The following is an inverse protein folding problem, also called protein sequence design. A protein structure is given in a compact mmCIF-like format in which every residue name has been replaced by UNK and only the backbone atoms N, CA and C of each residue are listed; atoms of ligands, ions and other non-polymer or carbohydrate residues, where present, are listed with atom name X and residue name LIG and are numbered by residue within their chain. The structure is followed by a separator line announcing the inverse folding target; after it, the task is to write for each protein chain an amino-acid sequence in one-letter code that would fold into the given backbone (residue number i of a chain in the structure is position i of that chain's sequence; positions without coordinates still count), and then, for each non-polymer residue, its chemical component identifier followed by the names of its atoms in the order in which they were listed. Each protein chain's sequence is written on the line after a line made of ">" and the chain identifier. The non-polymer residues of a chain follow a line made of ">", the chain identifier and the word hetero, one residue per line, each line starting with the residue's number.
data_IF_672118509917
#
_entry.id   IF_672118509917
#
_cell.length_a   1.000
_cell.length_b   1.000
_cell.length_c   1.000
_cell.angle_alpha   90.00
_cell.angle_beta   90.00
_cell.angle_gamma   90.00
#
_symmetry.space_group_name_H-M   'P 1'
#
loop_
_entity.id
_entity.type
_entity.pdbx_description
1 polymer ?
#
# COMPACT_ATOMS: atom_id res chain seq x y z
N UNK A 1 -21.26 -5.44 -8.30
CA UNK A 1 -19.51 -5.30 -7.59
C UNK A 1 -18.89 -4.59 -8.25
N UNK A 2 -18.47 -3.23 -8.29
CA UNK A 2 -18.13 -2.05 -9.34
C UNK A 2 -17.41 -1.33 -8.47
N UNK A 3 -16.30 -1.03 -7.54
CA UNK A 3 -14.81 -0.53 -7.32
C UNK A 3 -13.95 -1.05 -6.26
N UNK A 4 -13.77 -2.34 -6.48
CA UNK A 4 -12.42 -3.00 -6.36
C UNK A 4 -11.65 -3.11 -7.06
N UNK A 5 -11.54 -2.31 -8.41
CA UNK A 5 -10.85 -2.63 -9.67
C UNK A 5 -10.04 -1.34 -9.88
N UNK A 6 -9.53 -0.74 -8.45
CA UNK A 6 -9.02 0.96 -8.74
C UNK A 6 -8.43 1.09 -7.53
N UNK A 7 -8.03 -0.15 -6.59
CA UNK A 7 -6.97 -0.14 -5.52
C UNK A 7 -5.66 -0.27 -5.39
N UNK A 8 -5.12 0.46 -5.04
CA UNK A 8 -3.16 0.74 -5.61
C UNK A 8 -2.61 0.11 -4.74
N UNK A 9 -3.69 -0.84 -3.96
CA UNK A 9 -3.32 -1.91 -3.22
C UNK A 9 -4.07 -3.42 -2.96
N UNK A 10 -3.53 -4.42 -2.71
CA UNK A 10 -3.80 -5.53 -2.19
C UNK A 10 -3.76 -5.83 -0.69
N UNK A 11 -4.92 -6.45 -0.28
CA UNK A 11 -4.75 -6.97 0.57
C UNK A 11 -3.29 -7.25 1.35
N UNK A 12 -3.19 -8.34 -0.06
CA UNK A 12 -1.24 -8.86 0.91
C UNK A 12 -0.87 -8.13 0.60
N UNK A 13 -0.62 -6.83 -0.15
CA UNK A 13 0.00 -5.83 0.32
C UNK A 13 0.22 -5.06 1.65
N UNK A 14 -0.70 -5.23 2.03
CA UNK A 14 -1.28 -4.74 3.32
C UNK A 14 -0.62 -5.54 4.78
N UNK A 15 -1.38 -6.60 4.62
CA UNK A 15 -0.71 -7.77 5.02
C UNK A 15 0.44 -7.89 5.85
N UNK A 16 1.61 -7.35 4.32
CA UNK A 16 3.01 -8.00 4.49
C UNK A 16 3.52 -6.95 5.50
N UNK A 17 3.19 -5.52 5.15
CA UNK A 17 3.77 -4.31 6.35
C UNK A 17 3.46 -4.82 7.35
N UNK A 18 2.31 -4.86 7.79
CA UNK A 18 1.38 -5.28 9.27
C UNK A 18 2.35 -6.15 9.41
N UNK A 19 2.56 -7.46 9.06
CA UNK A 19 2.96 -8.56 9.65
C UNK A 19 4.45 -7.42 10.20
N UNK A 20 5.23 -7.36 9.21
CA UNK A 20 6.59 -6.62 9.86
C UNK A 20 6.22 -5.92 10.52
N UNK A 21 5.54 -4.85 10.83
CA UNK A 21 5.41 -3.72 11.96
C UNK A 21 4.98 -4.27 13.28
N UNK A 22 4.60 -5.72 12.98
CA UNK A 22 3.75 -6.17 14.34
C UNK A 22 4.97 -6.92 15.02
N UNK A 23 5.47 -7.96 14.02
CA UNK A 23 7.19 -8.82 14.29
C UNK A 23 8.24 -7.37 15.09
N UNK A 24 8.19 -6.57 13.99
CA UNK A 24 9.32 -5.41 14.64
C UNK A 24 8.71 -4.97 15.61
N UNK A 25 7.22 -4.25 16.53
CA UNK A 25 6.91 -3.90 17.83
C UNK A 25 7.08 -5.06 19.12
N UNK A 26 7.07 -6.29 18.27
CA UNK A 26 6.81 -7.71 19.42
C UNK A 26 8.44 -7.76 19.97
N UNK A 27 9.89 -7.36 18.81
CA UNK A 27 11.11 -7.30 18.91
C UNK A 27 11.34 -6.05 19.77
N UNK A 28 10.87 -5.27 19.57
CA UNK A 28 11.33 -3.79 19.88
C UNK A 28 11.17 -4.24 21.77
N UNK A 29 9.73 -4.95 22.02
CA UNK A 29 9.16 -5.96 23.18
C UNK A 29 10.05 -6.51 23.92
N UNK A 30 11.35 -7.23 23.17
CA UNK A 30 11.99 -8.08 23.90
C UNK A 30 13.35 -7.49 24.29
N UNK A 31 13.48 -6.15 23.13
CA UNK A 31 14.81 -5.41 23.48
C UNK A 31 14.76 -4.81 24.65
N UNK A 32 13.51 -3.72 25.01
CA UNK A 32 13.05 -3.29 26.40
C UNK A 32 13.15 -4.22 27.58
N UNK A 33 12.56 -5.63 27.43
CA UNK A 33 12.65 -6.47 28.39
C UNK A 33 14.30 -7.24 28.51
N UNK A 34 14.98 -7.12 27.72
CA UNK A 34 16.27 -7.49 27.95
C UNK A 34 17.22 -6.13 28.47
N UNK A 35 16.85 -4.69 28.07
CA UNK A 35 17.81 -3.51 28.47
C UNK A 35 17.19 -3.07 30.08
N UNK A 36 16.41 -3.38 30.44
CA UNK A 36 15.68 -3.53 31.85
C UNK A 36 16.13 -4.20 32.97
N UNK A 37 16.77 -5.72 32.51
CA UNK A 37 17.13 -6.48 33.16
C UNK A 37 19.02 -6.18 33.26
N UNK A 38 19.04 -5.54 31.90
CA UNK A 38 20.66 -5.50 32.49
C UNK A 38 21.40 -4.38 32.95
N UNK A 39 22.52 -4.80 33.75
CA UNK A 39 23.62 -3.72 34.66
C UNK A 39 24.20 -3.41 33.86
N UNK A 40 24.84 -2.10 34.34
CA UNK A 40 25.78 -0.74 33.94
C UNK A 40 26.93 -1.75 33.31
N UNK A 41 27.37 -2.60 34.24
CA UNK A 41 28.95 -3.32 33.42
C UNK A 41 28.45 -4.23 32.37
N UNK A 42 26.80 -4.54 31.86
CA UNK A 42 26.74 -5.67 31.13
C UNK A 42 26.42 -5.15 29.94
N UNK A 43 27.45 -6.23 28.93
CA UNK A 43 27.63 -5.94 27.05
C UNK A 43 25.87 -6.31 26.77
N UNK A 44 25.26 -4.90 25.76
CA UNK A 44 23.86 -5.03 25.66
C UNK A 44 23.99 -6.16 24.81
N UNK A 45 22.33 -7.10 24.63
CA UNK A 45 22.83 -8.33 23.93
C UNK A 45 22.06 -7.81 22.84
N UNK A 46 21.94 -6.97 22.10
CA UNK A 46 21.10 -6.33 21.18
C UNK A 46 22.34 -5.27 20.60
N UNK A 47 22.68 -5.21 19.13
CA UNK A 47 23.65 -4.60 18.67
C UNK A 47 23.08 -2.85 17.58
N UNK A 48 23.90 -2.30 17.26
CA UNK A 48 23.12 -1.79 16.20
C UNK A 48 22.67 -1.91 14.57
N UNK A 49 23.67 -3.19 14.52
CA UNK A 49 23.05 -4.33 13.38
C UNK A 49 21.81 -5.10 13.32
N UNK A 50 21.19 -5.15 14.26
CA UNK A 50 20.01 -5.86 14.73
C UNK A 50 18.33 -4.70 14.52
N UNK A 51 19.38 -3.66 15.00
CA UNK A 51 18.11 -2.18 14.56
C UNK A 51 18.12 -1.94 12.66
N UNK A 52 19.52 -1.83 12.67
CA UNK A 52 19.83 -1.87 11.22
C UNK A 52 19.11 -2.86 10.76
N UNK A 53 18.68 -4.03 10.56
CA UNK A 53 17.96 -4.99 10.17
C UNK A 53 16.67 -5.13 9.65
N UNK A 54 15.98 -4.50 11.26
CA UNK A 54 14.46 -4.22 11.58
C UNK A 54 13.82 -2.50 10.86
N UNK A 55 14.82 -1.90 10.29
CA UNK A 55 14.66 -0.70 9.59
C UNK A 55 14.92 -1.45 8.24
N UNK A 56 15.99 -1.63 7.52
CA UNK A 56 15.63 -2.03 6.17
C UNK A 56 14.36 -2.86 5.59
N UNK A 57 13.98 -3.63 7.00
CA UNK A 57 12.89 -4.61 6.36
C UNK A 57 11.69 -3.68 6.23
N UNK A 58 11.00 -2.78 7.22
CA UNK A 58 10.56 -1.80 7.68
C UNK A 58 10.92 -1.34 6.11
N UNK A 59 11.21 -0.43 5.95
CA UNK A 59 11.79 0.44 4.56
C UNK A 59 11.59 -0.21 3.18
N UNK A 60 12.14 -1.34 3.12
CA UNK A 60 11.47 -2.31 1.79
C UNK A 60 9.90 -2.44 1.42
N UNK A 61 9.18 -2.28 2.98
CA UNK A 61 7.66 -2.92 2.81
C UNK A 61 7.48 -1.46 2.67
N UNK A 62 7.83 0.22 3.36
CA UNK A 62 7.14 0.99 2.69
C UNK A 62 7.29 1.50 1.33
N UNK A 63 8.72 1.39 0.58
CA UNK A 63 9.21 1.57 -1.00
C UNK A 63 8.69 0.93 -1.58
N UNK A 64 8.06 -0.32 -1.29
CA UNK A 64 7.24 -0.72 -2.11
C UNK A 64 5.53 -0.42 -2.14
N UNK A 65 5.04 -0.11 -1.27
CA UNK A 65 3.72 0.82 -1.06
C UNK A 65 3.73 1.84 -1.86
N UNK A 66 4.76 2.87 -1.41
CA UNK A 66 5.36 3.70 -2.12
C UNK A 66 5.27 4.30 -3.15
N UNK A 67 6.12 2.98 -4.09
CA UNK A 67 5.91 2.85 -5.23
C UNK A 67 4.91 2.65 -6.39
N UNK A 68 4.52 1.87 -5.73
CA UNK A 68 3.01 0.76 -5.87
C UNK A 68 1.92 2.66 -6.28
N UNK A 69 1.99 3.53 -4.85
CA UNK A 69 0.83 4.71 -5.20
C UNK A 69 1.70 5.18 -5.99
N UNK A 70 3.07 5.91 -6.64
CA UNK A 70 3.71 6.84 -7.66
C UNK A 70 3.36 6.07 -8.80
N UNK A 71 2.92 5.23 -9.24
CA UNK A 71 2.62 4.16 -10.64
C UNK A 71 1.17 3.99 -10.76
N UNK A 72 0.77 4.46 -9.95
CA UNK A 72 -0.78 4.29 -10.21
C UNK A 72 -1.87 5.19 -11.10
N UNK A 73 -2.08 4.98 -12.07
CA UNK A 73 -2.65 6.10 -12.51
C UNK A 73 -4.30 5.79 -12.67
N UNK A 74 -5.07 6.36 -12.01
CA UNK A 74 -6.04 6.19 -12.03
C UNK A 74 -7.25 6.37 -13.20
N UNK A 75 -8.04 5.23 -13.27
CA UNK A 75 -8.96 4.86 -15.19
C UNK A 75 -9.86 5.94 -14.98
N UNK A 76 -9.87 7.08 -16.35
CA UNK A 76 -10.51 7.66 -16.02
C UNK A 76 -12.34 7.41 -16.63
N UNK A 77 -13.00 7.85 -15.31
CA UNK A 77 -14.63 7.32 -15.39
C UNK A 77 -15.10 7.91 -17.06
N UNK A 78 -15.72 6.32 -17.29
CA UNK A 78 -16.64 6.37 -18.35
C UNK A 78 -17.71 7.87 -18.46
N UNK A 79 -16.86 8.15 -19.31
CA UNK A 79 -18.32 9.74 -20.37
C UNK A 79 -19.04 8.98 -20.54
N UNK A 80 -20.12 8.76 -20.13
CA UNK A 80 -21.52 8.58 -20.78
C UNK A 80 -21.89 10.12 -21.45
N UNK A 81 -20.87 10.20 -22.91
CA UNK A 81 -21.80 10.45 -24.00
C UNK A 81 -22.71 10.08 -24.47
N UNK A 82 -23.75 10.53 -24.09
CA UNK A 82 -24.88 9.86 -25.26
C UNK A 82 -24.73 10.27 -26.68
N UNK A 83 -24.74 9.69 -27.45
CA UNK A 83 -24.43 10.44 -28.68
C UNK A 83 -26.02 11.34 -29.09
N UNK A 84 -25.82 12.49 -29.87
CA UNK A 84 -27.01 13.44 -29.93
C UNK A 84 -28.13 12.50 -30.89
N UNK A 85 -29.27 12.62 -30.93
CA UNK A 85 -30.53 12.09 -31.66
C UNK A 85 -30.36 12.54 -33.29
N UNK A 86 -29.69 11.46 -34.06
CA UNK A 86 -29.91 11.43 -35.50
C UNK A 86 -31.32 11.83 -35.66
N UNK A 87 -32.01 12.62 -35.88
CA UNK A 87 -33.00 12.84 -36.70
C UNK A 87 -33.05 12.25 -38.12
N UNK A 88 -33.76 11.13 -38.63
CA UNK A 88 -34.06 10.96 -39.61
C UNK A 88 -34.99 11.96 -40.37
N UNK A 89 -34.90 12.84 -41.01
CA UNK A 89 -35.51 13.37 -41.86
C UNK A 89 -35.87 12.14 -43.03
N UNK A 90 -37.03 11.70 -42.91
CA UNK A 90 -37.79 11.02 -44.00
C UNK A 90 -38.42 12.30 -44.86
N UNK A 91 -38.02 12.43 -45.94
CA UNK A 91 -38.03 12.93 -47.34
C UNK A 91 -38.65 12.26 -48.19
N UNK A 92 -40.54 12.37 -47.93
CA UNK A 92 -41.33 11.64 -48.89
C UNK A 92 -41.31 13.13 -49.85
N UNK A 93 -40.97 12.66 -50.85
CA UNK A 93 -41.56 13.68 -52.60
C UNK A 93 -42.54 13.38 -53.10
N UNK A 94 -43.86 13.43 -53.47
CA UNK A 94 -44.57 13.37 -54.02
C UNK A 94 -44.07 14.18 -55.38
N UNK A 95 -44.06 12.90 -56.95
CA UNK A 95 -44.71 14.12 -57.90
C UNK A 95 -44.62 12.65 -59.09
#
# INVERSE_FOLDING_TARGET
>A
KREEDEKPFTDADLDSLEKVISDTYKWFGQVKESYSKLLPTDVPKYLSSDFDDKINLLKRETNYLLGKIQRFVPKPKPTTTTPPPTTTTTAKTPV
#
